data_IF_259900019719
#
_entry.id   IF_259900019719
#
_cell.length_a   1.000
_cell.length_b   1.000
_cell.length_c   1.000
_cell.angle_alpha   90.00
_cell.angle_beta   90.00
_cell.angle_gamma   90.00
#
_symmetry.space_group_name_H-M   'P 1'
#
loop_
_entity.id
_entity.type
_entity.pdbx_description
1 polymer ?
#
# COMPACT_ATOMS: atom_id res chain seq x y z
N UNK A 1 28.63 85.95 14.10
CA UNK A 1 28.04 85.76 15.37
C UNK A 1 27.04 85.16 15.19
N UNK A 2 26.33 83.57 15.81
CA UNK A 2 26.06 82.53 15.71
C UNK A 2 24.87 82.26 15.19
N UNK A 3 23.94 81.62 13.74
CA UNK A 3 23.29 80.50 13.71
C UNK A 3 21.76 80.52 14.24
N UNK A 4 21.02 80.85 13.49
CA UNK A 4 19.42 80.43 13.88
C UNK A 4 19.22 78.65 13.55
N UNK A 5 19.15 78.33 15.11
CA UNK A 5 18.46 76.73 15.08
C UNK A 5 17.26 76.53 13.83
N UNK A 6 17.27 75.16 12.92
CA UNK A 6 15.79 75.36 12.56
C UNK A 6 15.79 73.76 12.79
N UNK A 7 15.04 73.26 13.74
CA UNK A 7 14.68 72.04 13.86
C UNK A 7 14.28 71.14 12.91
N UNK A 8 14.79 70.40 12.53
CA UNK A 8 14.16 69.57 11.01
C UNK A 8 13.79 68.10 12.00
N UNK A 9 11.94 68.39 11.94
CA UNK A 9 11.53 66.72 12.45
C UNK A 9 11.54 65.90 10.84
N UNK A 10 11.96 65.01 11.16
CA UNK A 10 11.94 63.56 10.31
C UNK A 10 10.44 62.90 9.98
N UNK A 11 9.52 63.15 8.86
CA UNK A 11 8.71 62.67 8.67
C UNK A 11 8.46 61.34 8.03
N UNK A 12 8.86 60.25 8.69
CA UNK A 12 8.80 59.17 8.57
C UNK A 12 7.61 57.99 7.54
N UNK A 13 7.75 58.35 6.26
CA UNK A 13 6.96 57.76 5.65
C UNK A 13 6.78 56.67 5.44
N UNK A 14 5.93 56.15 5.82
CA UNK A 14 5.62 54.55 6.03
C UNK A 14 4.89 54.06 4.72
N UNK A 15 5.39 53.32 3.58
CA UNK A 15 5.08 52.70 2.36
C UNK A 15 4.67 51.19 2.75
N UNK A 16 3.25 51.68 2.57
CA UNK A 16 2.51 50.66 2.42
C UNK A 16 2.31 50.08 1.52
N UNK A 17 3.29 48.85 0.84
CA UNK A 17 3.23 48.10 -0.26
C UNK A 17 2.43 47.13 -0.48
N UNK A 18 1.01 47.62 -1.07
CA UNK A 18 0.24 46.55 -1.36
C UNK A 18 1.38 45.91 -2.51
N UNK A 19 1.00 44.43 -2.18
CA UNK A 19 1.33 43.58 -3.31
C UNK A 19 0.45 43.11 -4.23
N UNK A 20 -0.34 43.78 -5.50
CA UNK A 20 -0.99 43.83 -6.03
C UNK A 20 -0.79 42.32 -7.08
N UNK A 21 -1.45 41.58 -7.62
CA UNK A 21 -1.61 40.51 -8.36
C UNK A 21 -0.42 41.10 -9.59
N UNK A 22 0.28 40.16 -10.04
CA UNK A 22 1.20 40.27 -11.60
C UNK A 22 -0.18 40.22 -12.54
N UNK A 23 0.00 41.26 -13.30
CA UNK A 23 -0.60 41.53 -14.77
C UNK A 23 -0.47 40.54 -15.67
N UNK A 24 -1.28 39.91 -16.62
CA UNK A 24 -0.98 38.48 -17.17
C UNK A 24 -0.34 39.31 -18.35
N UNK A 25 0.43 37.86 -18.82
CA UNK A 25 1.90 38.43 -20.25
C UNK A 25 0.48 38.29 -21.84
N UNK A 26 -0.51 37.25 -21.80
CA UNK A 26 -1.36 37.14 -22.64
C UNK A 26 -2.27 36.22 -22.43
N UNK A 27 -3.51 36.36 -23.37
CA UNK A 27 -4.73 35.88 -23.01
C UNK A 27 -5.05 34.52 -22.44
N UNK A 28 -3.96 33.91 -22.83
CA UNK A 28 -4.10 32.03 -22.01
C UNK A 28 -3.55 32.43 -21.00
N UNK A 29 -2.37 33.00 -20.04
CA UNK A 29 -1.83 33.28 -19.47
C UNK A 29 -2.78 33.79 -18.09
N UNK A 30 -3.78 32.22 -17.73
CA UNK A 30 -4.31 32.36 -16.69
C UNK A 30 -4.15 31.73 -15.57
N UNK A 31 -4.88 32.01 -13.91
CA UNK A 31 -4.55 31.31 -13.03
C UNK A 31 -4.91 29.69 -13.14
N UNK A 32 -6.10 29.62 -13.91
CA UNK A 32 -6.37 27.94 -14.58
C UNK A 32 -5.81 27.32 -15.44
N UNK A 33 -5.05 28.14 -16.56
CA UNK A 33 -4.29 27.12 -17.47
C UNK A 33 -2.96 26.99 -16.89
N UNK A 34 -2.31 27.73 -16.15
CA UNK A 34 -1.40 27.36 -15.27
C UNK A 34 -1.01 26.46 -14.41
N UNK A 35 -2.21 26.39 -13.25
CA UNK A 35 -2.79 25.20 -12.52
C UNK A 35 -2.83 24.07 -13.26
N UNK A 36 -3.67 23.85 -14.46
CA UNK A 36 -3.95 22.63 -15.17
C UNK A 36 -2.14 22.40 -15.46
N UNK A 37 -1.61 23.34 -15.95
CA UNK A 37 0.12 23.68 -16.43
C UNK A 37 0.94 22.34 -15.48
N UNK A 38 0.35 22.79 -14.20
CA UNK A 38 1.28 22.41 -13.11
C UNK A 38 0.79 20.77 -12.46
N UNK A 39 -0.89 20.35 -12.91
CA UNK A 39 -1.27 19.32 -12.64
C UNK A 39 -0.60 18.51 -13.15
N UNK A 40 -0.31 18.72 -14.55
CA UNK A 40 0.38 18.18 -15.75
C UNK A 40 1.76 17.59 -15.11
N UNK A 41 2.47 18.26 -14.90
CA UNK A 41 3.75 18.38 -14.17
C UNK A 41 3.77 17.25 -12.82
N UNK A 42 2.92 17.47 -12.03
CA UNK A 42 2.57 16.45 -11.19
C UNK A 42 2.62 14.94 -11.52
N UNK A 43 1.72 14.76 -12.46
CA UNK A 43 1.16 13.37 -13.31
C UNK A 43 2.97 12.91 -13.96
N UNK A 44 3.67 13.84 -14.15
CA UNK A 44 5.15 13.64 -15.16
C UNK A 44 5.92 13.29 -13.60
N UNK A 45 5.79 13.86 -12.79
CA UNK A 45 6.15 13.80 -11.49
C UNK A 45 8.19 14.92 -11.52
N UNK A 46 7.58 15.91 -12.16
CA UNK A 46 8.48 17.30 -12.69
C UNK A 46 7.75 17.90 -11.27
N UNK A 47 8.06 18.01 -10.04
CA UNK A 47 7.90 18.77 -9.29
C UNK A 47 8.16 20.09 -9.17
N UNK A 48 9.24 20.62 -9.77
CA UNK A 48 9.57 21.69 -9.61
C UNK A 48 9.28 22.85 -10.94
N UNK A 49 9.34 21.69 -12.31
CA UNK A 49 8.17 22.25 -12.88
C UNK A 49 6.73 23.01 -12.64
N UNK A 50 5.65 21.77 -11.49
CA UNK A 50 5.14 22.32 -11.23
C UNK A 50 5.09 23.03 -10.19
N UNK A 51 5.84 23.49 -9.01
CA UNK A 51 5.95 24.70 -8.44
C UNK A 51 5.84 25.80 -9.45
N UNK A 52 6.93 26.26 -9.99
CA UNK A 52 6.70 27.04 -10.95
C UNK A 52 5.58 27.48 -11.58
N UNK A 53 4.87 27.02 -11.91
CA UNK A 53 3.80 26.85 -12.96
C UNK A 53 2.76 27.33 -11.61
N UNK A 54 2.21 26.15 -10.64
CA UNK A 54 1.61 26.94 -9.78
C UNK A 54 1.40 28.19 -8.87
N UNK A 55 3.19 28.47 -8.66
CA UNK A 55 3.56 29.95 -8.61
C UNK A 55 2.91 31.05 -9.61
N UNK A 56 3.35 31.17 -10.58
CA UNK A 56 2.34 31.85 -11.54
C UNK A 56 1.06 32.00 -11.28
N UNK A 57 0.26 31.03 -11.30
CA UNK A 57 -1.06 30.41 -10.60
C UNK A 57 -1.22 31.82 -9.75
N UNK A 58 -0.57 31.47 -8.38
CA UNK A 58 -1.01 32.62 -7.47
C UNK A 58 -0.93 33.67 -7.60
N UNK A 59 0.69 33.52 -8.61
CA UNK A 59 0.76 35.40 -8.75
C UNK A 59 -0.04 36.13 -9.54
N UNK A 60 -0.58 35.54 -10.53
CA UNK A 60 -2.15 36.15 -11.12
C UNK A 60 -3.11 36.51 -10.72
N UNK A 61 -3.66 35.20 -9.69
CA UNK A 61 -4.29 35.73 -8.58
C UNK A 61 -4.32 34.90 -7.20
N UNK A 62 -3.97 35.80 -6.99
CA UNK A 62 -3.92 35.48 -4.65
C UNK A 62 -5.06 35.18 -4.28
N UNK A 63 -6.27 35.03 -4.87
CA UNK A 63 -7.60 34.32 -4.36
C UNK A 63 -7.72 33.00 -4.86
N UNK A 64 -7.24 32.62 -6.18
CA UNK A 64 -7.28 31.36 -6.38
C UNK A 64 -6.96 30.24 -5.51
N UNK A 65 -7.66 29.76 -4.74
CA UNK A 65 -7.53 29.01 -4.34
C UNK A 65 -6.43 27.32 -4.38
N UNK A 66 -6.79 27.18 -5.80
CA UNK A 66 -6.60 25.87 -6.41
C UNK A 66 -4.54 26.22 -6.60
N UNK A 67 -4.36 27.40 -7.04
CA UNK A 67 -3.20 27.16 -6.87
C UNK A 67 -2.13 27.24 -5.98
N UNK A 68 -2.87 27.62 -4.25
CA UNK A 68 -2.22 27.31 -3.54
C UNK A 68 -1.94 25.94 -3.35
N UNK A 69 -3.20 24.98 -3.37
CA UNK A 69 -3.63 23.45 -3.22
C UNK A 69 -2.55 22.96 -3.70
N UNK A 70 -2.11 23.47 -5.43
CA UNK A 70 -0.96 22.56 -6.43
C UNK A 70 0.26 22.87 -5.97
N UNK A 71 0.87 24.14 -4.96
CA UNK A 71 1.60 24.46 -4.47
C UNK A 71 1.80 23.73 -3.41
N UNK A 72 1.30 23.25 -2.09
CA UNK A 72 0.96 22.04 -1.34
C UNK A 72 1.09 21.03 -1.82
N UNK A 73 0.52 20.53 -2.97
CA UNK A 73 0.66 18.94 -3.35
C UNK A 73 2.31 18.70 -3.94
N UNK A 74 3.06 20.15 -4.26
CA UNK A 74 4.32 19.92 -4.77
C UNK A 74 5.18 19.48 -3.72
N UNK A 75 4.88 19.92 -3.02
CA UNK A 75 5.52 20.28 -1.79
C UNK A 75 5.61 19.10 -0.93
N UNK A 76 4.58 18.52 -1.45
CA UNK A 76 3.91 17.15 0.02
C UNK A 76 5.01 15.91 -1.29
N UNK A 77 4.51 16.26 -2.11
CA UNK A 77 5.72 14.93 -3.03
C UNK A 77 7.21 15.13 -2.89
N UNK A 78 7.57 16.29 -3.04
CA UNK A 78 9.14 16.79 -1.93
C UNK A 78 9.31 16.37 -0.79
N UNK A 79 8.28 15.86 0.05
CA UNK A 79 8.60 15.54 1.52
C UNK A 79 8.65 16.87 2.29
N UNK A 80 8.55 17.96 1.84
CA UNK A 80 8.30 19.50 2.39
C UNK A 80 7.52 19.92 3.17
N UNK A 81 6.88 18.74 3.98
CA UNK A 81 5.49 18.90 5.17
C UNK A 81 5.38 20.24 5.58
N UNK A 82 6.41 20.67 6.10
CA UNK A 82 6.01 22.26 6.67
C UNK A 82 5.44 23.60 5.47
N UNK A 83 6.13 23.46 4.29
CA UNK A 83 5.56 23.94 3.08
C UNK A 83 4.11 23.70 2.53
N UNK A 84 4.03 22.07 3.02
CA UNK A 84 2.43 21.54 2.05
C UNK A 84 1.39 22.03 2.82
N UNK A 85 1.69 21.52 4.49
CA UNK A 85 0.73 22.06 5.65
C UNK A 85 0.57 23.58 5.15
N UNK A 86 1.56 24.47 5.14
CA UNK A 86 0.91 26.09 4.74
C UNK A 86 -0.04 26.06 4.10
N UNK A 87 0.23 25.71 3.00
CA UNK A 87 -0.08 25.30 1.78
C UNK A 87 -1.98 25.05 1.45
N UNK A 88 -1.73 23.64 2.13
CA UNK A 88 -2.80 22.95 1.87
C UNK A 88 -3.92 23.67 2.87
N UNK A 89 -3.38 24.83 4.28
CA UNK A 89 -4.22 25.73 5.45
C UNK A 89 -4.46 26.64 4.62
N UNK A 90 -3.67 27.60 3.36
CA UNK A 90 -4.04 28.97 2.47
C UNK A 90 -5.10 27.72 1.35
N UNK A 91 -5.04 26.95 0.65
CA UNK A 91 -5.95 26.29 -0.16
C UNK A 91 -7.33 26.73 0.74
N UNK A 92 -7.72 25.81 1.65
CA UNK A 92 -8.71 25.54 2.15
C UNK A 92 -9.12 26.81 3.40
N UNK A 93 -8.59 27.71 3.33
CA UNK A 93 -9.07 29.17 3.92
C UNK A 93 -9.89 30.09 2.63
N UNK A 94 -9.02 29.75 1.66
CA UNK A 94 -9.35 30.75 0.49
C UNK A 94 -10.50 30.20 -0.12
N UNK A 95 -10.34 28.92 -0.41
CA UNK A 95 -11.44 27.88 -1.29
C UNK A 95 -12.26 27.31 -0.06
N UNK A 96 -13.11 28.09 1.10
CA UNK A 96 -13.91 27.08 2.31
C UNK A 96 -15.29 27.07 1.82
N UNK A 97 -15.45 27.14 0.46
CA UNK A 97 -16.85 27.36 -0.12
C UNK A 97 -16.77 26.41 -1.61
N UNK A 98 -15.46 25.96 -1.76
CA UNK A 98 -15.18 25.50 -3.16
C UNK A 98 -14.81 24.27 -2.79
N UNK A 99 -15.80 23.36 -3.17
CA UNK A 99 -15.47 21.56 -2.70
C UNK A 99 -14.36 21.15 -3.88
N UNK A 100 -13.57 21.64 -4.76
CA UNK A 100 -12.49 20.84 -5.23
C UNK A 100 -11.49 21.64 -3.96
N UNK A 101 -11.19 22.92 -4.32
CA UNK A 101 -9.97 23.23 -3.02
C UNK A 101 -10.28 22.23 -1.98
N UNK A 102 -11.31 22.33 -1.52
CA UNK A 102 -11.57 21.55 0.32
C UNK A 102 -10.86 19.87 -0.50
N UNK A 103 -11.38 19.30 -1.46
CA UNK A 103 -11.26 17.81 -1.67
C UNK A 103 -9.44 18.07 -2.30
N UNK A 104 -8.43 18.87 -2.73
CA UNK A 104 -7.31 19.27 -3.38
C UNK A 104 -6.94 19.62 -1.58
N UNK A 105 -7.20 20.20 -0.84
CA UNK A 105 -6.61 20.21 0.62
C UNK A 105 -6.52 18.57 1.34
N UNK A 106 -7.62 17.91 1.45
CA UNK A 106 -7.76 16.46 1.72
C UNK A 106 -6.51 15.68 1.26
N UNK A 107 -6.73 15.93 -0.22
CA UNK A 107 -5.76 14.79 -0.87
C UNK A 107 -4.12 15.82 -0.67
N UNK A 108 -3.72 16.35 -0.33
CA UNK A 108 -2.04 16.90 0.05
C UNK A 108 -1.70 16.21 1.33
N UNK A 109 -2.61 15.98 2.75
CA UNK A 109 -2.69 15.55 3.77
C UNK A 109 -2.94 13.98 3.73
N UNK A 110 -3.48 13.29 2.58
CA UNK A 110 -3.04 12.18 2.60
C UNK A 110 -1.97 11.93 1.60
N UNK A 111 -1.08 12.93 0.79
CA UNK A 111 0.41 12.77 0.15
C UNK A 111 1.68 12.37 1.42
N UNK A 112 1.14 12.94 2.59
CA UNK A 112 2.35 13.09 3.92
C UNK A 112 1.78 12.34 4.43
N UNK A 113 1.26 11.33 4.45
CA UNK A 113 0.74 9.97 5.48
C UNK A 113 1.95 9.16 6.07
N UNK A 114 2.81 9.15 5.26
CA UNK A 114 3.54 8.44 6.15
C UNK A 114 4.66 9.52 6.86
N UNK A 115 4.41 10.80 6.97
CA UNK A 115 5.41 11.31 7.58
C UNK A 115 4.08 12.20 8.63
N UNK A 116 2.83 12.33 8.44
CA UNK A 116 2.08 13.03 9.34
C UNK A 116 1.07 12.29 9.80
N UNK A 117 1.71 11.96 11.50
CA UNK A 117 0.61 11.24 12.10
C UNK A 117 -0.78 11.65 12.31
N UNK A 118 -1.24 12.55 12.03
CA UNK A 118 -2.68 13.33 11.98
C UNK A 118 -3.17 13.48 10.53
N UNK A 119 -2.77 12.91 9.62
CA UNK A 119 -2.85 13.08 8.42
C UNK A 119 -4.30 12.43 8.01
N UNK A 120 -4.66 11.14 8.68
CA UNK A 120 -6.21 10.97 8.39
C UNK A 120 -7.20 11.71 9.01
N UNK A 121 -7.37 12.05 10.13
CA UNK A 121 -8.18 13.37 11.02
C UNK A 121 -8.11 14.26 10.20
N UNK A 122 -7.26 15.10 9.43
CA UNK A 122 -6.95 16.04 8.88
C UNK A 122 -7.53 16.14 7.34
N UNK A 123 -7.01 15.18 6.53
CA UNK A 123 -7.58 14.81 5.33
C UNK A 123 -8.99 14.56 5.47
N UNK A 124 -9.52 13.85 6.05
CA UNK A 124 -10.77 13.54 6.40
C UNK A 124 -12.09 14.58 6.67
N UNK A 125 -11.42 15.45 7.81
CA UNK A 125 -11.97 17.04 7.67
C UNK A 125 -12.14 17.97 6.78
N UNK A 126 -11.08 17.76 5.71
CA UNK A 126 -11.95 18.67 4.35
C UNK A 126 -12.55 18.03 3.89
N UNK A 127 -12.06 16.50 3.14
CA UNK A 127 -13.43 15.75 2.46
C UNK A 127 -15.20 15.49 3.02
N UNK A 128 -14.81 15.84 4.08
CA UNK A 128 -16.04 15.56 4.57
C UNK A 128 -16.60 16.98 4.81
N UNK A 129 -15.94 18.05 4.18
CA UNK A 129 -16.41 19.62 4.21
C UNK A 129 -16.90 19.57 2.70
N UNK A 130 -15.67 19.45 1.84
CA UNK A 130 -16.27 19.14 0.62
C UNK A 130 -17.51 18.57 -0.19
N UNK A 131 -17.28 17.20 0.63
CA UNK A 131 -18.98 16.51 0.53
C UNK A 131 -19.82 16.89 0.82
N UNK A 132 -20.16 18.21 1.82
CA UNK A 132 -21.15 19.13 2.47
C UNK A 132 -21.12 20.20 1.52
N UNK A 133 -20.60 20.29 0.58
CA UNK A 133 -20.98 21.43 -0.11
C UNK A 133 -21.21 21.14 -1.44
N UNK A 134 -21.07 19.83 -1.85
CA UNK A 134 -21.18 19.29 -2.97
C UNK A 134 -21.38 17.45 -2.73
N UNK A 135 -22.50 17.02 -2.29
CA UNK A 135 -22.49 15.76 -2.03
C UNK A 135 -21.74 14.53 -2.99
N UNK A 136 -21.92 15.31 -4.68
CA UNK A 136 -21.59 14.61 -5.56
C UNK A 136 -20.28 14.61 -6.43
N UNK A 137 -19.33 15.38 -5.47
CA UNK A 137 -18.24 16.01 -5.79
C UNK A 137 -17.53 14.55 -6.24
N UNK A 138 -16.58 14.29 -7.41
CA UNK A 138 -16.29 13.21 -7.30
C UNK A 138 -15.04 12.97 -6.84
N UNK A 139 -14.34 14.10 -7.11
CA UNK A 139 -12.70 14.04 -6.55
C UNK A 139 -12.90 13.83 -4.80
N UNK A 140 -13.88 14.63 -4.35
CA UNK A 140 -13.89 14.39 -2.92
C UNK A 140 -14.22 13.02 -2.37
N UNK A 141 -15.19 11.99 -3.14
CA UNK A 141 -15.77 10.47 -2.86
C UNK A 141 -14.23 9.73 -2.97
N UNK A 142 -13.27 10.26 -4.11
CA UNK A 142 -12.05 9.42 -4.18
C UNK A 142 -11.26 9.21 -3.41
N UNK A 143 -10.83 10.54 -3.25
CA UNK A 143 -10.07 10.88 -2.34
C UNK A 143 -10.08 10.43 -0.53
N UNK A 144 -11.52 10.53 -0.36
CA UNK A 144 -12.26 9.83 0.81
C UNK A 144 -12.21 8.46 0.32
N UNK A 145 -12.21 7.69 -0.36
CA UNK A 145 -11.96 6.15 -0.70
C UNK A 145 -10.52 5.92 -0.39
N UNK A 146 -10.08 6.71 -0.91
CA UNK A 146 -8.28 6.65 -1.04
C UNK A 146 -7.61 7.00 0.86
N UNK A 147 -7.99 8.00 1.39
CA UNK A 147 -8.23 8.22 2.90
C UNK A 147 -8.29 6.63 3.55
N UNK A 148 -9.37 6.20 3.65
CA UNK A 148 -9.85 5.12 4.09
C UNK A 148 -9.00 3.61 3.76
N UNK A 149 -9.17 3.70 2.55
CA UNK A 149 -7.96 2.53 2.24
C UNK A 149 -6.10 2.52 2.64
N UNK A 150 -6.00 4.01 3.06
CA UNK A 150 -4.83 3.46 3.51
C UNK A 150 -4.94 3.74 5.18
N UNK A 151 -5.71 4.33 5.42
CA UNK A 151 -6.37 4.23 7.37
C UNK A 151 -6.26 2.34 7.43
N UNK A 152 -6.82 1.96 6.76
CA UNK A 152 -6.63 0.44 6.62
C UNK A 152 -8.45 -0.28 7.31
N UNK A 153 -9.16 1.23 6.59
CA UNK A 153 -10.71 0.55 6.49
C UNK A 153 -11.06 0.50 4.89
N UNK A 154 -10.69 -0.63 4.88
CA UNK A 154 -11.21 -1.28 3.76
C UNK A 154 -12.80 -1.37 2.83
N UNK A 155 -13.31 -1.31 4.16
CA UNK A 155 -15.04 -1.54 3.40
C UNK A 155 -15.55 -0.12 2.99
N UNK A 156 -15.30 0.84 3.98
CA UNK A 156 -15.17 2.47 3.86
C UNK A 156 -14.76 2.71 2.50
N UNK A 157 -13.46 2.12 2.50
CA UNK A 157 -12.82 2.67 0.83
C UNK A 157 -13.34 1.88 -0.85
N UNK A 158 -13.99 0.71 -0.25
CA UNK A 158 -14.40 -0.06 -1.36
C UNK A 158 -15.89 1.06 -1.56
N UNK A 159 -16.82 1.28 -0.35
CA UNK A 159 -17.93 2.07 -0.54
C UNK A 159 -17.68 3.07 -1.69
N UNK A 160 -16.80 4.01 -1.04
CA UNK A 160 -15.88 5.23 -1.78
C UNK A 160 -15.82 4.74 -3.15
N UNK A 161 -14.97 4.02 -3.55
CA UNK A 161 -14.63 3.22 -4.70
C UNK A 161 -15.30 3.17 -5.90
N UNK A 162 -16.31 2.40 -5.43
CA UNK A 162 -17.96 1.83 -6.11
C UNK A 162 -18.41 3.28 -6.75
N UNK A 163 -19.29 4.11 -5.36
CA UNK A 163 -19.38 5.17 -6.04
C UNK A 163 -19.06 6.54 -7.37
N UNK A 164 -17.72 6.32 -6.85
CA UNK A 164 -16.77 7.00 -7.78
C UNK A 164 -17.17 6.02 -9.52
N UNK A 165 -16.88 4.89 -9.79
CA UNK A 165 -17.04 4.46 -10.69
C UNK A 165 -18.15 4.01 -10.97
N UNK A 166 -19.37 4.50 -10.43
CA UNK A 166 -20.36 4.26 -11.12
C UNK A 166 -20.86 6.19 -11.88
N UNK A 167 -19.71 6.99 -11.27
CA UNK A 167 -20.39 8.21 -11.69
C UNK A 167 -20.09 8.01 -13.41
N UNK A 168 -18.99 7.45 -14.07
CA UNK A 168 -18.21 7.47 -14.87
C UNK A 168 -17.42 8.70 -15.46
N UNK A 169 -16.94 9.38 -14.30
CA UNK A 169 -16.46 10.84 -14.57
C UNK A 169 -14.73 10.26 -14.91
N UNK A 170 -13.73 11.38 -14.65
CA UNK A 170 -12.34 11.48 -14.79
C UNK A 170 -11.51 10.72 -13.65
N UNK A 171 -12.44 10.20 -12.77
CA UNK A 171 -11.68 9.69 -11.23
C UNK A 171 -11.81 8.04 -11.96
N UNK A 172 -13.33 8.01 -12.45
CA UNK A 172 -13.53 6.27 -12.31
C UNK A 172 -12.39 5.63 -12.63
N UNK A 173 -11.68 5.60 -13.55
CA UNK A 173 -10.12 4.73 -13.98
C UNK A 173 -9.68 4.89 -12.83
N UNK A 174 -9.00 5.53 -12.33
CA UNK A 174 -8.37 5.51 -10.83
C UNK A 174 -9.30 4.38 -9.87
N UNK A 175 -10.31 5.10 -9.47
CA UNK A 175 -11.26 4.71 -8.39
C UNK A 175 -11.43 2.69 -8.87
N UNK A 176 -11.45 2.47 -10.09
CA UNK A 176 -12.07 1.09 -10.53
C UNK A 176 -10.66 0.09 -9.54
N UNK A 177 -9.56 0.42 -10.20
CA UNK A 177 -8.08 0.00 -9.63
C UNK A 177 -7.93 -0.51 -8.56
N UNK A 178 -8.47 0.72 -7.45
CA UNK A 178 -8.27 0.85 -6.28
C UNK A 178 -9.38 0.13 -5.49
N UNK A 179 -10.67 0.08 -6.23
CA UNK A 179 -11.79 -0.73 -5.63
C UNK A 179 -11.50 -1.98 -6.30
N UNK A 180 -11.11 -2.59 -7.07
CA UNK A 180 -10.63 -3.99 -7.23
C UNK A 180 -9.97 -4.22 -6.04
N UNK A 181 -8.29 -3.78 -5.74
CA UNK A 181 -8.24 -4.16 -4.72
C UNK A 181 -8.72 -4.26 -3.09
N UNK A 182 -9.55 -2.89 -3.06
CA UNK A 182 -10.55 -3.28 -1.72
C UNK A 182 -11.09 -4.20 -1.62
N UNK A 183 -11.96 -4.81 -2.02
CA UNK A 183 -12.68 -5.95 -2.77
C UNK A 183 -12.06 -7.07 -2.07
N UNK A 184 -10.50 -7.07 -3.40
CA UNK A 184 -9.92 -8.27 -2.52
C UNK A 184 -9.63 -8.24 -1.05
N UNK A 185 -9.09 -7.15 -0.57
CA UNK A 185 -8.84 -7.14 0.77
C UNK A 185 -10.15 -7.60 1.77
N UNK A 186 -11.03 -6.76 1.36
CA UNK A 186 -12.30 -7.01 1.92
C UNK A 186 -12.83 -8.66 2.57
N UNK A 187 -12.64 -9.86 1.17
CA UNK A 187 -12.85 -10.74 1.13
C UNK A 187 -11.79 -11.21 1.79
N UNK A 188 -10.32 -10.98 1.93
CA UNK A 188 -9.18 -11.55 2.71
C UNK A 188 -9.60 -11.59 4.12
N UNK A 189 -9.70 -10.40 4.59
CA UNK A 189 -10.73 -10.76 5.60
C UNK A 189 -9.01 -10.33 7.16
N UNK A 190 -8.16 -9.26 6.37
CA UNK A 190 -6.83 -9.70 7.35
C UNK A 190 -7.38 -9.34 8.51
N UNK A 191 -6.57 -10.22 9.38
CA UNK A 191 -7.15 -9.99 10.95
C UNK A 191 -6.12 -9.07 12.04
N UNK A 192 -5.05 -9.46 11.16
CA UNK A 192 -3.68 -8.72 11.92
C UNK A 192 -3.29 -7.09 11.28
N UNK A 193 -3.01 -6.13 12.72
CA UNK A 193 -1.90 -4.93 11.92
C UNK A 193 -1.44 -5.63 10.82
N UNK A 194 -0.58 -6.64 10.83
CA UNK A 194 0.78 -6.54 9.94
C UNK A 194 0.36 -7.26 8.50
N UNK A 195 -0.66 -8.06 8.96
CA UNK A 195 -1.89 -8.40 7.44
C UNK A 195 -2.41 -7.09 6.57
N UNK A 196 -3.01 -6.43 7.31
CA UNK A 196 -3.69 -5.00 6.96
C UNK A 196 -2.61 -4.32 6.45
N UNK A 197 -1.22 -3.89 7.09
CA UNK A 197 -0.44 -2.91 6.08
C UNK A 197 0.23 -3.93 4.93
N UNK A 198 0.41 -5.12 4.87
CA UNK A 198 0.75 -5.85 3.76
C UNK A 198 -0.29 -6.06 2.59
N UNK A 199 -1.31 -6.16 3.08
CA UNK A 199 -2.36 -5.67 2.08
C UNK A 199 -2.20 -4.75 1.12
N UNK A 200 -1.51 -3.51 1.29
CA UNK A 200 -1.61 -3.09 0.02
C UNK A 200 0.34 -3.05 -0.46
N UNK A 201 0.81 -3.84 -0.40
CA UNK A 201 1.88 -4.14 -1.02
C UNK A 201 1.97 -4.47 -2.35
N UNK A 202 2.45 -4.59 -3.61
CA UNK A 202 2.26 -4.80 -5.15
C UNK A 202 2.66 -5.82 -4.87
N UNK A 203 4.01 -6.17 -4.05
CA UNK A 203 4.89 -7.55 -3.94
C UNK A 203 5.48 -7.45 -2.56
N UNK A 204 5.58 -8.75 -2.35
CA UNK A 204 5.63 -9.55 -0.73
C UNK A 204 6.99 -9.86 -1.13
N UNK A 205 7.86 -9.93 -0.11
CA UNK A 205 8.75 -11.00 0.06
C UNK A 205 8.81 -11.97 0.82
N UNK A 206 9.98 -12.63 1.08
CA UNK A 206 10.03 -13.80 1.72
C UNK A 206 9.62 -13.77 3.77
N UNK A 207 10.23 -12.58 3.54
CA UNK A 207 10.38 -12.12 5.07
C UNK A 207 8.84 -12.11 5.80
N UNK A 208 8.10 -11.32 4.39
CA UNK A 208 6.82 -11.00 4.37
C UNK A 208 5.97 -11.56 4.87
N UNK A 209 6.20 -12.90 4.06
CA UNK A 209 5.26 -14.59 3.98
C UNK A 209 5.47 -15.20 4.95
N UNK A 210 6.55 -14.84 6.21
CA UNK A 210 6.62 -15.94 7.43
C UNK A 210 5.98 -15.61 7.98
N UNK A 211 5.95 -13.47 8.02
CA UNK A 211 5.18 -13.09 8.77
C UNK A 211 3.73 -12.84 8.83
N UNK A 212 3.29 -12.91 7.74
CA UNK A 212 1.70 -13.52 7.27
C UNK A 212 1.06 -14.89 7.72
N UNK A 213 2.14 -15.95 7.48
CA UNK A 213 1.77 -17.10 7.86
C UNK A 213 2.15 -17.37 9.60
N UNK A 214 2.66 -16.81 10.22
CA UNK A 214 2.62 -16.36 11.74
C UNK A 214 1.48 -15.97 12.30
N UNK A 215 1.11 -14.84 11.92
CA UNK A 215 0.68 -13.70 12.28
C UNK A 215 -1.03 -14.17 11.97
N UNK A 216 -1.55 -14.27 10.48
CA UNK A 216 -2.73 -14.72 10.43
C UNK A 216 -3.31 -15.84 10.39
N UNK A 217 -2.56 -17.49 10.50
CA UNK A 217 -2.61 -18.30 10.73
C UNK A 217 -2.38 -19.20 12.26
N UNK A 218 -1.96 -17.71 12.96
CA UNK A 218 -1.30 -18.42 14.72
C UNK A 218 -0.75 -19.23 14.78
N UNK A 219 0.64 -19.57 13.46
CA UNK A 219 0.93 -21.42 13.86
C UNK A 219 1.86 -21.55 14.96
N UNK A 220 1.82 -20.36 15.83
CA UNK A 220 2.59 -21.10 17.01
C UNK A 220 1.45 -21.79 18.10
N UNK A 221 0.37 -20.78 18.11
CA UNK A 221 -0.88 -21.72 18.61
C UNK A 221 -1.46 -23.13 18.23
N UNK A 222 -1.46 -22.80 16.71
CA UNK A 222 -1.61 -24.31 15.84
C UNK A 222 -0.80 -25.36 16.39
N UNK A 223 0.72 -25.02 16.34
CA UNK A 223 1.42 -25.84 16.72
C UNK A 223 1.82 -26.45 18.61
N UNK A 224 1.53 -25.54 19.23
CA UNK A 224 1.45 -25.74 20.34
C UNK A 224 0.06 -26.71 21.00
N UNK A 225 -1.34 -26.32 20.07
CA UNK A 225 -1.92 -27.49 20.49
C UNK A 225 -2.16 -28.96 19.82
N UNK A 226 -1.07 -28.77 19.05
CA UNK A 226 -0.65 -30.44 18.48
C UNK A 226 -0.59 -31.36 19.59
N UNK A 227 -0.75 -32.40 20.07
CA UNK A 227 0.02 -33.25 21.01
C UNK A 227 0.91 -33.68 20.00
N UNK A 228 2.30 -33.27 21.22
CA UNK A 228 3.78 -33.73 20.58
C UNK A 228 3.24 -35.45 20.45
N UNK A 229 3.86 -36.20 19.46
CA UNK A 229 4.05 -37.33 19.26
C UNK A 229 6.11 -37.82 19.77
N UNK A 230 5.68 -38.63 20.44
CA UNK A 230 6.85 -39.47 20.55
C UNK A 230 6.91 -40.06 19.25
N UNK A 231 7.43 -39.87 18.40
CA UNK A 231 7.65 -40.21 17.02
C UNK A 231 8.64 -41.12 17.28
N UNK A 232 8.71 -42.53 16.88
CA UNK A 232 9.37 -43.39 17.31
C UNK A 232 10.97 -43.38 17.32
N UNK A 233 11.87 -43.96 17.64
CA UNK A 233 13.31 -44.16 18.19
C UNK A 233 13.98 -42.66 17.58
N UNK A 234 13.87 -41.76 18.32
CA UNK A 234 14.76 -40.44 17.83
C UNK A 234 16.03 -40.80 18.49
N UNK A 235 16.92 -41.08 17.09
CA UNK A 235 18.54 -40.92 17.97
C UNK A 235 18.81 -39.69 18.48
N UNK A 236 19.74 -39.28 19.51
CA UNK A 236 19.97 -38.33 20.50
C UNK A 236 20.27 -36.96 19.34
N UNK A 237 20.95 -37.49 17.81
CA UNK A 237 20.82 -36.43 17.26
C UNK A 237 20.00 -35.79 16.16
N UNK A 238 18.54 -36.31 16.01
CA UNK A 238 17.14 -35.63 15.51
C UNK A 238 16.47 -34.99 16.68
N UNK A 239 16.52 -35.31 17.83
CA UNK A 239 16.13 -34.73 18.85
C UNK A 239 16.50 -33.34 19.74
N UNK A 240 17.93 -33.26 19.12
CA UNK A 240 18.88 -32.40 19.49
C UNK A 240 18.76 -31.16 18.41
N UNK A 241 18.47 -31.60 17.34
CA UNK A 241 18.31 -30.66 15.91
C UNK A 241 17.14 -29.86 15.54
N UNK A 242 15.83 -30.62 16.56
CA UNK A 242 14.44 -30.19 16.66
C UNK A 242 14.32 -29.32 17.73
N UNK A 243 15.40 -29.19 18.56
CA UNK A 243 16.12 -28.08 19.94
C UNK A 243 17.03 -26.86 19.35
N UNK A 244 17.25 -27.00 18.22
CA UNK A 244 18.47 -26.02 17.94
C UNK A 244 18.50 -25.55 16.81
N UNK A 245 17.18 -25.23 16.29
CA UNK A 245 17.31 -24.64 14.52
C UNK A 245 17.58 -22.83 14.71
N UNK A 246 19.45 -23.00 14.26
CA UNK A 246 20.12 -22.64 14.10
C UNK A 246 19.34 -20.86 12.55
N UNK A 247 19.36 -20.01 13.31
CA UNK A 247 19.00 -18.93 12.15
C UNK A 247 19.89 -18.49 11.52
N UNK A 248 19.67 -18.32 9.64
CA UNK A 248 20.57 -17.96 9.00
C UNK A 248 21.43 -17.05 8.84
N UNK A 249 22.63 -16.81 8.58
CA UNK A 249 23.66 -15.33 8.83
C UNK A 249 22.63 -14.51 8.20
N UNK A 250 22.10 -13.87 7.32
CA UNK A 250 21.30 -13.34 6.67
C UNK A 250 19.69 -12.79 7.63
N UNK A 251 19.40 -13.56 8.34
CA UNK A 251 18.15 -13.33 8.76
C UNK A 251 18.33 -12.95 10.24
N UNK A 252 19.84 -13.06 11.06
CA UNK A 252 20.37 -12.42 12.28
C UNK A 252 20.37 -11.11 12.62
N UNK A 253 19.59 -10.38 13.30
CA UNK A 253 19.08 -9.20 13.22
C UNK A 253 17.79 -8.27 12.24
N UNK A 254 17.82 -9.27 11.53
CA UNK A 254 16.82 -8.99 10.27
C UNK A 254 15.21 -8.55 11.39
N UNK A 255 14.58 -7.69 10.89
CA UNK A 255 13.50 -6.87 11.65
C UNK A 255 12.56 -8.86 11.69
N UNK A 256 12.53 -9.11 10.63
CA UNK A 256 11.69 -10.44 10.57
C UNK A 256 12.30 -12.30 11.54
N UNK A 257 13.81 -11.84 12.00
CA UNK A 257 14.25 -12.68 12.35
C UNK A 257 13.14 -14.19 13.37
N UNK A 258 12.53 -13.23 14.00
CA UNK A 258 11.89 -14.34 14.96
C UNK A 258 10.72 -15.35 14.07
N UNK A 259 9.92 -14.55 13.20
CA UNK A 259 9.23 -15.76 12.35
C UNK A 259 9.47 -16.22 11.03
N UNK A 260 10.86 -15.87 10.62
CA UNK A 260 11.79 -16.62 9.73
C UNK A 260 11.97 -17.91 10.71
N UNK A 261 12.48 -17.91 11.53
CA UNK A 261 13.11 -18.78 12.66
C UNK A 261 11.88 -19.97 13.32
N UNK A 262 10.46 -19.35 13.32
CA UNK A 262 9.74 -20.26 13.45
C UNK A 262 9.28 -21.26 12.11
N UNK A 263 9.39 -19.92 11.14
CA UNK A 263 8.83 -21.17 9.72
C UNK A 263 9.69 -22.05 9.08
N UNK A 264 10.95 -22.02 9.08
CA UNK A 264 12.42 -23.01 9.72
C UNK A 264 11.70 -23.90 10.62
N UNK A 265 11.94 -23.57 11.66
CA UNK A 265 11.38 -24.76 12.92
C UNK A 265 10.44 -25.80 12.23
N UNK A 266 9.12 -25.40 12.30
CA UNK A 266 8.32 -25.71 11.74
C UNK A 266 8.20 -26.38 10.14
N UNK A 267 9.02 -26.39 9.04
CA UNK A 267 9.68 -26.83 7.94
C UNK A 267 8.58 -26.39 7.10
N UNK A 268 8.26 -25.03 7.07
CA UNK A 268 7.26 -24.39 6.24
C UNK A 268 7.81 -23.70 5.45
N UNK A 269 9.14 -23.35 6.05
CA UNK A 269 10.12 -22.27 5.04
C UNK A 269 11.43 -23.03 4.47
N UNK A 270 12.07 -23.16 3.89
CA UNK A 270 13.29 -23.51 3.60
C UNK A 270 14.64 -22.47 3.92
N UNK A 271 15.57 -22.84 4.19
CA UNK A 271 16.81 -22.00 3.40
C UNK A 271 17.52 -22.66 2.15
N UNK A 272 18.20 -21.79 1.26
CA UNK A 272 19.07 -22.09 -0.25
C UNK A 272 19.98 -23.00 0.12
N UNK A 273 20.72 -23.72 -0.36
CA UNK A 273 21.53 -24.56 -0.24
C UNK A 273 22.73 -24.05 0.17
N UNK A 274 22.94 -22.70 0.07
CA UNK A 274 24.35 -22.05 0.18
C UNK A 274 23.73 -21.41 2.31
N UNK A 275 22.66 -22.00 3.01
CA UNK A 275 22.78 -21.72 3.80
C UNK A 275 21.84 -20.19 4.08
N UNK A 276 21.40 -19.32 3.34
CA UNK A 276 20.78 -17.99 3.88
C UNK A 276 19.27 -18.77 3.37
N UNK A 277 18.69 -17.45 3.97
CA UNK A 277 16.80 -17.46 3.79
C UNK A 277 16.48 -16.68 2.76
N UNK A 278 17.27 -15.41 2.48
CA UNK A 278 16.92 -14.46 1.54
C UNK A 278 15.40 -14.08 2.04
N UNK A 279 15.85 -12.80 2.97
CA UNK A 279 14.01 -12.73 3.77
C UNK A 279 13.35 -11.53 2.56
N UNK A 280 14.35 -10.64 2.09
CA UNK A 280 14.12 -9.37 1.11
C UNK A 280 13.44 -9.99 -0.29
N UNK A 281 13.91 -10.97 -0.78
CA UNK A 281 13.39 -11.38 -2.15
C UNK A 281 12.34 -11.77 -2.34
N UNK A 282 12.00 -11.57 -3.33
CA UNK A 282 10.53 -11.32 -3.53
C UNK A 282 10.00 -12.61 -3.80
N UNK A 283 8.65 -12.86 -2.98
CA UNK A 283 8.24 -14.19 -3.78
C UNK A 283 7.62 -14.35 -4.68
N UNK A 284 7.80 -15.34 -5.56
CA UNK A 284 6.45 -16.00 -7.02
C UNK A 284 5.68 -17.03 -6.76
N UNK A 285 4.39 -17.07 -6.92
CA UNK A 285 3.92 -18.22 -6.92
C UNK A 285 3.69 -19.50 -6.90
N UNK A 286 5.07 -19.59 -7.44
CA UNK A 286 5.78 -21.42 -7.24
C UNK A 286 6.20 -21.40 -5.93
N UNK A 287 7.27 -20.56 -5.44
CA UNK A 287 7.45 -20.96 -4.37
C UNK A 287 6.71 -20.25 -2.76
N UNK A 288 5.53 -19.43 -3.22
CA UNK A 288 4.26 -19.81 -2.40
C UNK A 288 3.56 -21.21 -2.05
N UNK A 289 3.12 -21.26 -3.36
CA UNK A 289 2.73 -22.86 -3.58
C UNK A 289 3.34 -23.43 -2.71
N UNK A 290 4.69 -24.26 -2.81
CA UNK A 290 5.65 -24.79 -1.96
C UNK A 290 5.07 -24.52 -0.31
N UNK A 291 5.69 -23.09 0.12
CA UNK A 291 5.23 -22.61 1.53
C UNK A 291 4.06 -23.73 2.02
N UNK A 292 3.18 -23.00 1.34
CA UNK A 292 1.43 -23.72 1.72
C UNK A 292 1.53 -25.16 1.49
N UNK A 293 1.94 -25.95 0.89
CA UNK A 293 1.99 -27.55 0.52
C UNK A 293 2.70 -28.10 1.90
N UNK A 294 3.88 -27.62 2.21
CA UNK A 294 4.77 -27.60 3.75
C UNK A 294 3.42 -27.50 4.68
N UNK A 295 2.78 -26.66 4.39
CA UNK A 295 2.19 -26.10 5.80
C UNK A 295 0.74 -27.41 5.95
N UNK A 296 0.09 -27.36 4.55
CA UNK A 296 -0.86 -28.54 4.69
C UNK A 296 -0.40 -29.77 4.98
N UNK A 297 0.58 -30.15 5.06
CA UNK A 297 1.86 -31.41 4.92
C UNK A 297 1.93 -31.38 6.75
N UNK A 298 2.38 -30.29 7.49
CA UNK A 298 2.26 -30.26 8.48
C UNK A 298 1.24 -29.85 9.55
N UNK A 299 0.11 -29.33 8.93
CA UNK A 299 -1.02 -29.14 9.55
C UNK A 299 -2.08 -30.50 9.53
N UNK A 300 -1.57 -31.41 8.67
CA UNK A 300 -2.35 -32.33 8.23
C UNK A 300 -1.72 -33.64 9.15
N UNK A 301 -0.45 -33.48 9.32
CA UNK A 301 0.45 -35.14 9.20
C UNK A 301 0.26 -35.76 8.40
N UNK A 302 0.31 -35.75 6.87
CA UNK A 302 -0.18 -36.54 5.77
C UNK A 302 1.51 -35.88 4.64
N UNK A 303 2.46 -37.33 4.97
CA UNK A 303 3.44 -36.54 4.01
C UNK A 303 2.91 -37.12 2.64
N UNK A 304 1.79 -37.88 2.67
CA UNK A 304 1.46 -38.45 1.17
C UNK A 304 1.52 -37.20 0.19
N UNK A 305 1.01 -36.06 0.85
CA UNK A 305 0.62 -34.71 0.02
C UNK A 305 1.57 -34.02 -0.75
N UNK A 306 2.97 -34.51 -0.21
CA UNK A 306 4.28 -34.17 -1.29
C UNK A 306 4.62 -34.79 -2.12
N UNK A 307 3.75 -35.80 -2.56
CA UNK A 307 4.14 -36.83 -3.44
C UNK A 307 3.00 -37.23 -4.55
N UNK A 308 1.88 -36.52 -4.14
CA UNK A 308 0.17 -36.76 -4.68
C UNK A 308 0.50 -36.69 -6.16
N UNK A 309 0.89 -35.86 -6.80
CA UNK A 309 1.40 -35.62 -8.18
C UNK A 309 2.40 -35.64 -8.49
N UNK A 310 2.98 -36.24 -8.08
CA UNK A 310 4.87 -36.87 -8.92
C UNK A 310 4.57 -37.70 -9.97
N UNK A 311 4.93 -37.70 -10.99
CA UNK A 311 4.79 -38.43 -12.24
C UNK A 311 3.59 -38.55 -12.65
N UNK A 312 2.78 -37.18 -12.94
CA UNK A 312 1.41 -37.21 -13.60
C UNK A 312 1.84 -37.07 -15.45
N UNK A 313 1.88 -37.89 -16.20
CA UNK A 313 2.25 -37.47 -17.90
C UNK A 313 1.70 -36.57 -18.28
N UNK A 314 0.36 -35.80 -17.95
CA UNK A 314 0.44 -34.36 -18.41
C UNK A 314 -0.15 -33.61 -17.34
N UNK A 315 0.98 -32.31 -17.62
CA UNK A 315 0.68 -31.17 -16.88
C UNK A 315 -0.46 -30.99 -17.06
N UNK A 316 -1.48 -30.41 -15.50
CA UNK A 316 -2.80 -29.65 -15.64
C UNK A 316 -2.34 -28.00 -15.96
N UNK A 317 -0.90 -27.39 -16.04
CA UNK A 317 -1.12 -25.98 -16.37
C UNK A 317 -0.13 -26.48 -17.81
N UNK A 318 -0.94 -25.28 -18.73
CA UNK A 318 -0.30 -25.01 -20.28
C UNK A 318 1.29 -24.07 -20.12
N UNK A 319 1.72 -23.77 -18.84
CA UNK A 319 2.80 -23.21 -18.84
C UNK A 319 3.70 -23.84 -18.07
N UNK A 320 3.61 -24.75 -17.03
CA UNK A 320 4.36 -25.65 -15.80
C UNK A 320 4.21 -26.93 -16.94
N UNK A 321 5.87 -27.52 -17.10
CA UNK A 321 5.58 -29.13 -16.80
C UNK A 321 5.78 -30.05 -15.33
N UNK A 322 5.22 -31.08 -15.64
CA UNK A 322 5.27 -31.56 -14.69
C UNK A 322 6.21 -32.54 -13.91
N UNK A 323 7.25 -31.96 -14.62
CA UNK A 323 8.78 -32.26 -14.29
C UNK A 323 9.52 -30.88 -13.68
N UNK A 324 8.47 -30.11 -13.43
CA UNK A 324 8.86 -29.03 -12.66
C UNK A 324 8.67 -29.19 -11.17
N UNK A 325 10.03 -28.07 -10.43
CA UNK A 325 10.11 -28.72 -8.96
C UNK A 325 8.76 -28.50 -8.01
N UNK A 326 8.37 -27.01 -7.90
CA UNK A 326 6.95 -27.06 -7.78
C UNK A 326 5.57 -27.63 -8.00
N UNK A 327 5.86 -28.41 -9.36
CA UNK A 327 4.47 -28.67 -9.85
C UNK A 327 3.55 -29.45 -8.91
N UNK A 328 3.93 -30.19 -8.19
CA UNK A 328 3.05 -30.94 -6.86
C UNK A 328 2.08 -29.60 -5.93
N UNK A 329 3.00 -29.03 -5.71
CA UNK A 329 2.47 -28.16 -4.65
C UNK A 329 1.32 -26.83 -5.39
N UNK A 330 2.22 -26.76 -6.73
CA UNK A 330 1.08 -26.13 -7.99
C UNK A 330 -0.48 -26.79 -7.86
N UNK A 331 -0.16 -27.80 -8.46
CA UNK A 331 -1.54 -29.10 -8.53
C UNK A 331 -2.14 -28.99 -7.45
N UNK A 332 -1.85 -29.33 -6.09
CA UNK A 332 -2.34 -29.18 -4.94
C UNK A 332 -2.96 -28.14 -4.73
N UNK A 333 -2.48 -27.22 -4.84
CA UNK A 333 -2.92 -25.48 -4.38
C UNK A 333 -3.94 -25.44 -5.05
N UNK A 334 -4.13 -25.26 -6.17
CA UNK A 334 -5.25 -25.14 -7.58
C UNK A 334 -6.43 -25.95 -7.23
N UNK A 335 -6.04 -27.52 -7.20
CA UNK A 335 -6.72 -29.06 -6.97
C UNK A 335 -8.21 -28.29 -5.78
N UNK A 336 -6.93 -28.04 -4.46
CA UNK A 336 -7.88 -27.54 -3.44
C UNK A 336 -8.30 -25.74 -3.52
N UNK A 337 -8.26 -25.00 -4.64
CA UNK A 337 -9.22 -23.72 -4.76
C UNK A 337 -8.52 -23.18 -4.01
N UNK A 338 -6.96 -23.48 -3.57
CA UNK A 338 -6.58 -22.62 -2.55
C UNK A 338 -5.75 -21.55 -3.59
N UNK A 339 -5.11 -21.87 -4.45
CA UNK A 339 -4.87 -20.83 -5.31
C UNK A 339 -4.82 -20.87 -6.63
N UNK A 340 -5.49 -19.73 -7.34
CA UNK A 340 -6.51 -19.68 -8.59
C UNK A 340 -5.36 -20.05 -9.94
N UNK A 341 -5.72 -20.51 -11.12
CA UNK A 341 -5.01 -20.31 -12.53
C UNK A 341 -6.04 -19.37 -13.14
N UNK A 342 -5.36 -19.02 -14.52
CA UNK A 342 -6.19 -18.19 -16.02
C UNK A 342 -7.23 -19.47 -16.18
N UNK A 343 -8.46 -19.66 -15.90
CA UNK A 343 -9.58 -20.41 -16.66
C UNK A 343 -9.40 -20.34 -17.86
N UNK A 344 -9.22 -19.32 -18.69
CA UNK A 344 -9.18 -19.36 -20.11
C UNK A 344 -7.71 -20.12 -20.91
N UNK A 345 -6.37 -19.38 -20.43
CA UNK A 345 -5.20 -19.96 -20.98
C UNK A 345 -4.55 -21.21 -20.12
N UNK A 346 -5.14 -21.74 -18.87
CA UNK A 346 -5.07 -22.72 -18.14
C UNK A 346 -3.25 -22.89 -17.95
N UNK A 347 -3.07 -20.89 -17.05
CA UNK A 347 -2.05 -20.39 -17.08
C UNK A 347 -1.98 -20.38 -15.42
N UNK A 348 -0.55 -21.54 -14.55
CA UNK A 348 -0.85 -21.23 -12.98
C UNK A 348 0.14 -19.50 -13.15
N UNK A 349 1.26 -19.46 -14.11
CA UNK A 349 2.04 -18.35 -13.58
C UNK A 349 3.11 -18.53 -12.80
N UNK A 350 3.81 -19.35 -12.50
CA UNK A 350 4.36 -19.99 -11.82
C UNK A 350 5.92 -18.64 -11.37
N UNK A 351 6.48 -18.10 -12.37
CA UNK A 351 7.12 -16.64 -11.81
C UNK A 351 6.24 -15.35 -11.50
N UNK A 352 5.22 -15.31 -11.60
CA UNK A 352 4.11 -14.20 -11.37
C UNK A 352 4.78 -13.59 -9.83
N UNK A 353 4.37 -12.43 -9.65
CA UNK A 353 4.79 -12.21 -8.20
C UNK A 353 3.62 -12.43 -7.65
N UNK A 354 3.45 -11.72 -6.22
CA UNK A 354 2.18 -12.15 -5.58
C UNK A 354 2.20 -11.09 -4.69
N UNK A 355 1.32 -10.45 -4.69
CA UNK A 355 0.46 -9.36 -3.77
C UNK A 355 0.29 -9.26 -2.70
N UNK A 356 0.31 -8.83 -1.66
CA UNK A 356 -0.32 -8.81 -0.08
C UNK A 356 -1.57 -9.09 -0.33
N UNK A 357 -2.48 -8.14 -0.67
CA UNK A 357 -3.67 -9.17 -0.76
C UNK A 357 -3.91 -10.23 -1.53
N UNK A 358 -3.25 -10.82 -2.82
CA UNK A 358 -3.40 -11.69 -3.01
C UNK A 358 -3.04 -13.26 -1.97
N UNK A 359 -1.73 -13.10 -1.24
CA UNK A 359 -1.34 -13.79 -0.22
C UNK A 359 -2.45 -14.09 1.03
N UNK A 360 -2.81 -12.59 1.40
CA UNK A 360 -3.98 -12.76 2.11
C UNK A 360 -5.26 -13.76 1.75
N UNK A 361 -5.94 -13.31 0.82
CA UNK A 361 -6.78 -14.50 -0.08
C UNK A 361 -5.96 -15.95 0.25
N UNK A 362 -4.83 -15.98 -0.30
CA UNK A 362 -4.63 -17.40 -0.26
C UNK A 362 -4.37 -17.88 1.33
N UNK A 363 -3.90 -17.15 1.78
CA UNK A 363 -4.32 -17.14 3.31
C UNK A 363 -5.74 -17.90 3.90
N UNK A 364 -6.69 -17.13 3.25
CA UNK A 364 -8.37 -17.41 3.75
C UNK A 364 -8.68 -18.40 3.16
N UNK A 365 -8.30 -18.99 2.19
CA UNK A 365 -8.70 -20.25 1.56
C UNK A 365 -7.95 -21.42 1.73
N UNK A 366 -6.68 -21.41 2.12
CA UNK A 366 -6.00 -22.56 3.38
C UNK A 366 -6.73 -22.24 4.69
N UNK A 367 -7.28 -21.40 5.19
CA UNK A 367 -7.77 -21.84 6.47
C UNK A 367 -9.59 -22.34 6.15
N UNK A 368 -9.95 -22.12 5.07
CA UNK A 368 -10.94 -22.49 4.90
C UNK A 368 -11.01 -24.03 4.61
N UNK A 369 -9.93 -24.66 3.84
CA UNK A 369 -9.30 -25.94 3.49
C UNK A 369 -9.18 -26.88 4.21
N UNK A 370 -8.39 -25.93 5.51
CA UNK A 370 -8.50 -26.42 6.49
C UNK A 370 -9.49 -26.93 7.62
N UNK A 371 -10.90 -26.19 7.73
CA UNK A 371 -11.43 -26.01 8.34
C UNK A 371 -11.42 -25.53 9.80
N UNK A 372 -10.29 -24.34 10.00
CA UNK A 372 -9.51 -23.44 10.73
C UNK A 372 -10.70 -22.46 10.88
N UNK A 373 -11.38 -22.46 12.43
CA UNK A 373 -12.25 -21.15 13.13
C UNK A 373 -11.38 -20.58 13.75
N UNK A 374 -10.77 -19.52 13.90
CA UNK A 374 -10.31 -19.20 14.93
C UNK A 374 -11.19 -17.61 15.63
#
# INVERSE_FOLDING_TARGET
MHRKHRSLIPIFTLLLLVACATAPESDVDTPEYHFKAGMRAIDNADYQQAIKSFQRSVDLDKKFALGYGGLGLAHAYLEQNGQAKDYASKCASRGSKDPEALALSGQIWITMRDSEKKWFKRASSHLKKALKRDEAHEGAMYWSGVAHLYNYQFDEAEDYFRKVVNKRGDYAGKADAKWKLAQKIVRAMPGTPAGKKMALKEKINRADLAVLFAEELKIGVLFDRMPVQNTGFQTPGQATQTANVTVPNDAINHWAETWIKDMIRYGIMDIEPDGNFYPDDTINRALYALAVQRLLVVATRDESIETQYFGEAQSRFSDVPSSHFAYNAMALCTERGIMQVDMMTRKFNPAGDVTGADALLIIRELQTSLRMTF
#
